data_IF_915544729379
#
_entry.id   IF_915544729379
#
_cell.length_a   1.000
_cell.length_b   1.000
_cell.length_c   1.000
_cell.angle_alpha   90.00
_cell.angle_beta   90.00
_cell.angle_gamma   90.00
#
_symmetry.space_group_name_H-M   'P 1'
#
loop_
_entity.id
_entity.type
_entity.pdbx_description
1 polymer ?
#
# COMPACT_ATOMS: atom_id res chain seq x y z
N UNK A 1 24.21 -22.88 12.92
CA UNK A 1 23.43 -21.82 14.15
C UNK A 1 22.31 -23.15 15.11
N UNK A 2 22.46 -22.49 15.83
CA UNK A 2 21.14 -22.58 16.82
C UNK A 2 20.15 -21.44 16.80
N UNK A 3 19.03 -21.83 17.18
CA UNK A 3 17.95 -20.15 17.15
C UNK A 3 18.53 -19.49 18.18
N UNK A 4 19.06 -19.45 19.21
CA UNK A 4 19.20 -18.91 20.29
C UNK A 4 20.77 -18.02 20.15
N UNK A 5 21.61 -18.87 19.26
CA UNK A 5 23.11 -17.85 18.69
C UNK A 5 22.69 -16.86 17.59
N UNK A 6 21.77 -17.09 16.89
CA UNK A 6 21.07 -16.48 15.74
C UNK A 6 20.25 -15.07 16.42
N UNK A 7 19.73 -15.60 17.34
CA UNK A 7 18.87 -14.31 18.23
C UNK A 7 19.96 -12.99 18.80
N UNK A 8 21.02 -14.03 19.74
CA UNK A 8 21.80 -13.38 20.31
C UNK A 8 22.65 -12.53 19.10
N UNK A 9 22.95 -12.84 18.23
CA UNK A 9 23.77 -11.82 17.27
C UNK A 9 22.85 -10.72 17.05
N UNK A 10 21.55 -11.22 16.64
CA UNK A 10 21.03 -10.32 16.14
C UNK A 10 20.59 -9.25 17.24
N UNK A 11 20.05 -9.65 18.47
CA UNK A 11 20.12 -8.46 19.02
C UNK A 11 21.62 -7.78 19.53
N UNK A 12 22.38 -8.44 19.49
CA UNK A 12 24.02 -7.52 19.79
C UNK A 12 23.92 -6.59 18.41
N UNK A 13 23.59 -6.79 17.18
CA UNK A 13 23.45 -5.80 16.26
C UNK A 13 22.63 -5.09 16.13
N UNK A 14 21.64 -4.61 16.87
CA UNK A 14 20.41 -3.74 17.36
C UNK A 14 20.79 -2.61 17.89
N UNK A 15 20.75 -1.72 17.78
CA UNK A 15 20.49 -0.53 18.37
C UNK A 15 19.75 -0.11 19.56
N UNK A 16 19.93 0.14 20.98
CA UNK A 16 18.66 0.11 21.60
C UNK A 16 17.45 0.53 21.55
N UNK A 17 17.55 1.30 20.72
CA UNK A 17 16.53 2.03 20.12
C UNK A 17 15.39 1.15 19.17
N UNK A 18 16.27 0.24 18.87
CA UNK A 18 15.14 -1.13 18.07
C UNK A 18 15.29 -1.92 18.72
N UNK A 19 15.36 -2.30 19.44
CA UNK A 19 15.66 -3.19 20.75
C UNK A 19 14.44 -2.63 21.68
N UNK A 20 13.78 -1.32 21.85
CA UNK A 20 13.09 -0.88 22.79
C UNK A 20 11.58 -1.24 22.01
N UNK A 21 12.09 -0.85 21.17
CA UNK A 21 10.44 -0.27 19.50
C UNK A 21 10.19 -1.95 19.49
N UNK A 22 11.14 -3.39 19.26
CA UNK A 22 10.83 -4.70 19.16
C UNK A 22 10.03 -5.27 20.33
N UNK A 23 10.66 -4.70 21.35
CA UNK A 23 9.94 -5.15 22.93
C UNK A 23 8.58 -4.10 22.91
N UNK A 24 8.24 -3.17 22.88
CA UNK A 24 7.20 -2.00 22.71
C UNK A 24 6.08 -3.18 21.54
N UNK A 25 6.46 -3.45 20.81
CA UNK A 25 5.64 -3.98 19.50
C UNK A 25 4.65 -5.15 20.24
N UNK A 26 5.81 -6.04 20.93
CA UNK A 26 5.43 -7.13 21.49
C UNK A 26 4.12 -7.13 22.49
N UNK A 27 4.47 -6.32 23.53
CA UNK A 27 3.71 -5.85 24.61
C UNK A 27 2.47 -5.12 24.10
N UNK A 28 2.21 -4.08 22.91
CA UNK A 28 1.14 -3.80 21.98
C UNK A 28 0.23 -5.26 21.31
N UNK A 29 0.94 -6.03 20.92
CA UNK A 29 0.56 -7.16 20.08
C UNK A 29 -0.45 -8.29 21.31
N UNK A 30 0.35 -8.45 22.60
CA UNK A 30 -0.33 -9.01 23.72
C UNK A 30 -1.08 -8.03 24.38
N UNK A 31 -1.28 -7.38 24.44
CA UNK A 31 -2.07 -6.40 25.28
C UNK A 31 -3.92 -6.46 24.30
N UNK A 32 -3.10 -6.66 22.99
CA UNK A 32 -4.38 -5.98 21.71
C UNK A 32 -4.99 -7.46 21.34
N UNK A 33 -4.02 -8.70 21.81
CA UNK A 33 -4.93 -10.09 21.44
C UNK A 33 -5.59 -10.00 22.63
N UNK A 34 -5.65 -9.63 23.95
CA UNK A 34 -6.57 -9.68 25.17
C UNK A 34 -8.13 -8.94 24.70
N UNK A 35 -7.38 -7.63 24.67
CA UNK A 35 -8.85 -6.47 24.29
C UNK A 35 -8.33 -5.61 23.44
N UNK A 36 -9.30 -5.46 22.10
CA UNK A 36 -9.13 -4.45 21.20
C UNK A 36 -10.09 -3.18 21.36
N UNK A 37 -9.94 -2.18 21.17
CA UNK A 37 -10.55 -0.83 21.55
C UNK A 37 -11.90 -1.10 21.12
N UNK A 38 -12.95 -0.48 21.34
CA UNK A 38 -14.63 -0.71 20.88
C UNK A 38 -14.04 0.43 20.13
N UNK A 39 -14.58 0.42 18.87
CA UNK A 39 -14.58 1.31 17.90
C UNK A 39 -16.39 1.92 17.46
N UNK A 40 -17.07 1.14 18.00
CA UNK A 40 -18.47 0.66 17.58
C UNK A 40 -19.29 2.03 17.68
N UNK A 41 -18.85 2.61 18.98
CA UNK A 41 -19.84 3.94 19.69
C UNK A 41 -18.82 5.52 18.66
N UNK A 42 -17.73 5.62 17.83
CA UNK A 42 -17.13 6.47 17.09
C UNK A 42 -18.50 6.89 16.20
N UNK A 43 -18.73 8.52 16.23
CA UNK A 43 -19.28 9.07 15.39
C UNK A 43 -18.17 10.36 14.99
N UNK A 44 -18.58 9.61 13.85
CA UNK A 44 -17.10 10.76 12.99
C UNK A 44 -18.02 11.69 12.29
N UNK A 45 -17.82 13.01 12.84
CA UNK A 45 -18.51 14.54 12.33
C UNK A 45 -18.29 14.61 10.67
N UNK A 46 -18.72 15.28 10.24
CA UNK A 46 -19.08 15.69 8.85
C UNK A 46 -19.72 17.19 8.72
N UNK A 47 -20.09 18.06 9.86
CA UNK A 47 -20.65 19.24 9.82
C UNK A 47 -19.97 20.35 8.96
N UNK A 48 -18.49 20.17 8.78
CA UNK A 48 -17.76 21.07 8.25
C UNK A 48 -17.46 20.40 7.41
N UNK A 49 -17.23 21.02 5.88
CA UNK A 49 -16.59 20.43 5.21
C UNK A 49 -15.02 20.56 4.85
N UNK A 50 -14.30 19.15 5.11
CA UNK A 50 -13.03 19.45 5.36
C UNK A 50 -11.96 19.83 4.15
N UNK A 51 -10.86 20.86 4.75
CA UNK A 51 -10.04 21.21 4.04
C UNK A 51 -9.45 20.45 2.89
N UNK A 52 -9.49 18.76 2.78
CA UNK A 52 -9.17 18.39 2.07
C UNK A 52 -9.47 17.05 1.74
N UNK A 53 -9.32 16.38 0.89
CA UNK A 53 -9.09 16.98 -0.34
C UNK A 53 -10.11 17.61 -1.32
N UNK A 54 -9.42 19.10 -1.63
CA UNK A 54 -9.91 20.06 -2.74
C UNK A 54 -10.15 19.66 -3.94
N UNK A 55 -11.81 18.80 -4.22
CA UNK A 55 -12.11 18.36 -5.78
C UNK A 55 -12.31 19.96 -6.85
N UNK A 56 -11.74 19.48 -8.11
CA UNK A 56 -11.62 20.25 -9.21
C UNK A 56 -13.47 19.78 -9.56
N UNK A 57 -13.93 21.18 -10.07
CA UNK A 57 -15.17 20.74 -11.00
C UNK A 57 -14.99 20.11 -12.14
N UNK A 58 -16.14 19.21 -12.23
CA UNK A 58 -15.97 17.89 -13.05
C UNK A 58 -15.84 18.11 -14.33
N UNK A 59 -16.60 19.08 -14.80
CA UNK A 59 -16.75 19.86 -16.05
C UNK A 59 -15.15 20.21 -16.90
N UNK A 60 -14.26 20.64 -15.83
CA UNK A 60 -13.54 20.76 -16.35
C UNK A 60 -11.72 19.62 -16.27
N UNK A 61 -12.55 18.85 -16.20
CA UNK A 61 -11.78 16.98 -16.64
C UNK A 61 -11.59 16.49 -18.27
N UNK A 62 -9.72 16.90 -18.38
CA UNK A 62 -9.88 16.94 -19.16
C UNK A 62 -10.30 15.45 -20.43
N UNK A 63 -11.15 15.30 -21.61
CA UNK A 63 -11.31 14.65 -22.67
C UNK A 63 -10.03 13.14 -22.19
N UNK A 64 -9.15 12.92 -22.21
CA UNK A 64 -8.39 12.02 -21.85
C UNK A 64 -8.79 11.32 -20.27
N UNK A 65 -9.03 11.94 -19.69
CA UNK A 65 -9.71 11.36 -18.58
C UNK A 65 -10.39 10.87 -18.55
N UNK A 66 -11.62 11.62 -18.90
CA UNK A 66 -12.91 10.70 -19.23
C UNK A 66 -13.10 9.56 -20.13
N UNK A 67 -12.15 9.44 -21.16
CA UNK A 67 -11.85 8.38 -21.84
C UNK A 67 -11.28 7.32 -21.25
N UNK A 68 -10.27 7.69 -20.41
CA UNK A 68 -9.61 6.52 -19.28
C UNK A 68 -10.17 5.80 -18.55
N UNK A 69 -11.16 6.84 -17.56
CA UNK A 69 -12.41 6.55 -16.68
C UNK A 69 -13.29 5.70 -17.27
N UNK A 70 -13.61 5.93 -18.34
CA UNK A 70 -15.29 4.84 -18.69
C UNK A 70 -14.23 3.34 -19.23
N UNK A 71 -13.00 3.55 -19.77
CA UNK A 71 -11.98 2.00 -20.01
C UNK A 71 -12.30 1.89 -18.76
N UNK A 72 -11.49 2.14 -17.44
CA UNK A 72 -11.38 1.43 -16.19
C UNK A 72 -13.11 0.95 -15.53
N UNK A 73 -13.53 1.73 -15.55
CA UNK A 73 -14.88 1.15 -15.31
C UNK A 73 -15.84 0.05 -15.86
N UNK A 74 -15.06 -0.15 -17.27
CA UNK A 74 -16.02 -1.43 -17.92
C UNK A 74 -14.92 -2.53 -17.60
N UNK A 75 -13.45 -2.03 -17.63
CA UNK A 75 -12.83 -3.65 -17.07
C UNK A 75 -12.84 -3.72 -15.66
N UNK A 76 -12.88 -3.07 -15.09
CA UNK A 76 -12.88 -3.15 -13.43
C UNK A 76 -14.50 -4.10 -13.01
N UNK A 77 -15.20 -3.47 -13.55
CA UNK A 77 -16.78 -4.33 -13.64
C UNK A 77 -16.56 -5.29 -14.05
N UNK A 78 -15.81 -5.68 -15.47
CA UNK A 78 -16.07 -6.85 -16.24
C UNK A 78 -14.49 -7.35 -15.26
N UNK A 79 -14.40 -7.41 -13.54
CA UNK A 79 -13.36 -8.17 -13.13
C UNK A 79 -12.23 -8.30 -13.87
N UNK A 80 -11.89 -7.58 -14.87
CA UNK A 80 -10.38 -7.81 -15.66
C UNK A 80 -9.72 -6.44 -14.68
N UNK A 81 -8.58 -6.81 -13.95
CA UNK A 81 -8.23 -5.36 -12.87
C UNK A 81 -6.62 -5.70 -13.50
N UNK A 82 -6.02 -4.57 -12.97
CA UNK A 82 -4.50 -4.24 -13.35
C UNK A 82 -3.69 -4.24 -11.61
N UNK A 83 -2.89 -5.04 -11.20
CA UNK A 83 -2.09 -5.35 -9.95
C UNK A 83 -0.71 -4.67 -10.66
N UNK A 84 -0.15 -3.91 -9.36
CA UNK A 84 1.01 -3.30 -9.63
C UNK A 84 1.10 -2.55 -10.85
N UNK A 85 0.13 -1.68 -11.61
CA UNK A 85 -0.10 -0.78 -12.72
C UNK A 85 -0.29 -1.82 -14.03
N UNK A 86 0.50 -3.30 -14.41
CA UNK A 86 0.36 -3.59 -15.24
C UNK A 86 0.27 -5.17 -15.12
N UNK A 87 0.06 -5.94 -14.22
CA UNK A 87 -0.02 -7.40 -13.88
C UNK A 87 -1.66 -7.41 -14.17
N UNK A 88 -2.02 -8.06 -15.01
CA UNK A 88 -3.66 -8.16 -15.10
C UNK A 88 -3.89 -9.57 -14.79
N UNK A 89 -5.39 -9.22 -14.18
CA UNK A 89 -5.56 -10.45 -13.51
C UNK A 89 -7.12 -10.18 -13.61
N UNK A 90 -7.81 -11.60 -13.54
CA UNK A 90 -9.46 -11.90 -13.56
C UNK A 90 -9.78 -11.95 -11.47
N UNK A 91 -10.84 -11.36 -11.48
CA UNK A 91 -11.57 -11.13 -9.87
C UNK A 91 -12.79 -11.51 -10.23
N UNK A 92 -13.17 -11.84 -8.86
CA UNK A 92 -14.92 -12.00 -9.05
C UNK A 92 -15.41 -10.77 -8.80
N UNK A 93 -16.67 -10.70 -8.22
CA UNK A 93 -17.51 -9.88 -8.02
C UNK A 93 -18.57 -10.09 -6.91
N UNK A 94 -18.24 -9.78 -5.56
CA UNK A 94 -17.14 -8.86 -5.59
C UNK A 94 -15.51 -9.57 -5.44
N UNK A 95 -14.57 -8.98 -5.65
CA UNK A 95 -13.08 -9.47 -5.60
C UNK A 95 -12.91 -10.67 -3.80
N UNK A 96 -12.03 -11.89 -4.07
CA UNK A 96 -11.86 -12.41 -3.02
C UNK A 96 -10.69 -11.67 -2.11
N UNK A 97 -10.95 -11.10 -1.47
CA UNK A 97 -9.89 -9.48 -0.49
C UNK A 97 -8.89 -10.65 -0.21
N UNK A 98 -8.78 -11.85 0.17
CA UNK A 98 -7.97 -12.76 0.51
C UNK A 98 -7.26 -13.62 -0.05
N UNK A 99 -7.57 -13.39 -1.58
CA UNK A 99 -7.13 -14.64 -2.70
C UNK A 99 -5.93 -13.79 -3.22
N UNK A 100 -5.21 -14.97 -3.31
CA UNK A 100 -3.72 -14.80 -4.80
C UNK A 100 -4.27 -15.54 -5.74
N UNK A 101 -5.07 -14.71 -7.10
CA UNK A 101 -5.63 -14.53 -8.12
C UNK A 101 -3.95 -15.28 -9.31
N UNK A 102 -3.36 -14.88 -8.71
CA UNK A 102 -2.41 -15.74 -9.64
C UNK A 102 -1.81 -17.27 -9.32
N UNK A 103 -2.05 -17.68 -7.99
CA UNK A 103 -1.27 -18.98 -7.50
C UNK A 103 -2.53 -19.39 -7.36
N UNK A 104 -4.27 -19.00 -7.73
CA UNK A 104 -5.12 -19.57 -7.66
C UNK A 104 -5.66 -20.32 -5.86
N UNK A 105 -5.04 -19.30 -4.73
CA UNK A 105 -5.50 -19.60 -3.50
C UNK A 105 -5.94 -18.82 -2.90
N UNK A 106 -7.29 -19.19 -2.36
CA UNK A 106 -8.07 -18.53 -1.24
C UNK A 106 -7.69 -18.64 -0.19
N UNK A 107 -7.37 -17.62 0.57
CA UNK A 107 -6.66 -17.72 2.11
C UNK A 107 -7.08 -17.10 2.89
N UNK A 108 -8.62 -16.67 3.29
CA UNK A 108 -9.31 -15.81 3.79
C UNK A 108 -9.07 -16.82 5.13
N UNK A 109 -9.02 -15.94 6.05
CA UNK A 109 -8.71 -16.15 7.76
C UNK A 109 -9.27 -15.04 8.35
N UNK A 110 -10.00 -15.53 9.46
CA UNK A 110 -10.16 -14.76 10.63
C UNK A 110 -9.19 -14.03 11.46
N UNK A 111 -8.17 -14.91 11.60
CA UNK A 111 -6.63 -15.19 12.59
C UNK A 111 -6.27 -13.90 12.69
N UNK A 112 -5.75 -13.48 14.39
CA UNK A 112 -5.52 -12.56 14.52
C UNK A 112 -3.78 -11.73 13.59
N UNK A 113 -3.73 -10.83 13.13
CA UNK A 113 -3.03 -10.57 12.53
C UNK A 113 -0.79 -10.62 13.30
N UNK A 114 -1.42 -10.75 14.02
CA UNK A 114 -0.45 -10.66 14.80
C UNK A 114 0.32 -11.85 14.83
N UNK A 115 -0.32 -13.18 14.78
CA UNK A 115 0.17 -14.72 14.58
C UNK A 115 0.32 -14.82 13.23
N UNK A 116 -0.02 -14.32 12.07
CA UNK A 116 0.37 -14.51 10.65
C UNK A 116 1.58 -14.15 10.51
N UNK A 117 2.16 -15.05 9.80
CA UNK A 117 3.89 -14.57 9.42
C UNK A 117 3.16 -14.43 7.74
N UNK A 118 3.14 -12.95 7.36
CA UNK A 118 3.21 -13.15 6.12
C UNK A 118 4.35 -13.33 5.12
N UNK A 119 5.27 -13.52 5.39
CA UNK A 119 6.43 -14.52 4.43
C UNK A 119 6.27 -15.50 4.63
N UNK A 120 5.50 -16.17 5.21
CA UNK A 120 5.63 -17.96 4.54
C UNK A 120 3.84 -17.93 4.66
N UNK A 121 3.36 -18.14 3.41
CA UNK A 121 2.43 -18.07 2.89
C UNK A 121 2.13 -19.34 2.41
N UNK A 122 1.33 -20.19 2.32
CA UNK A 122 1.17 -21.98 2.13
C UNK A 122 1.28 -21.85 0.50
N UNK A 123 1.44 -22.80 -0.46
CA UNK A 123 0.85 -23.48 -1.61
C UNK A 123 1.52 -22.14 -2.78
N UNK A 124 2.77 -21.24 -2.63
CA UNK A 124 3.54 -20.28 -3.33
C UNK A 124 2.42 -19.47 -3.66
N UNK A 125 1.82 -18.44 -2.72
CA UNK A 125 0.83 -17.48 -2.57
C UNK A 125 2.44 -16.44 -1.88
N UNK A 126 2.22 -14.95 -2.94
CA UNK A 126 2.54 -14.29 -2.28
C UNK A 126 1.55 -12.91 -2.04
N UNK A 127 1.99 -12.62 -0.59
CA UNK A 127 0.84 -11.31 0.37
C UNK A 127 0.83 -10.58 -0.09
N UNK A 128 1.51 -9.68 -1.48
CA UNK A 128 1.88 -8.42 -2.33
C UNK A 128 0.64 -8.50 -3.20
N UNK A 129 0.27 -9.66 -3.88
CA UNK A 129 -1.17 -9.50 -4.30
C UNK A 129 -2.22 -9.43 -3.32
N UNK A 130 -2.54 -9.88 -2.51
CA UNK A 130 -3.40 -9.91 -1.70
C UNK A 130 -3.49 -8.24 -1.31
N UNK A 131 -2.64 -7.97 -0.87
CA UNK A 131 -2.24 -6.10 -0.05
C UNK A 131 -3.00 -5.64 -1.45
N UNK A 132 -2.17 -5.83 -2.47
CA UNK A 132 -2.27 -4.69 -3.63
C UNK A 132 -3.93 -4.44 -3.88
N UNK A 133 -4.99 -5.55 -4.05
CA UNK A 133 -5.96 -5.78 -4.28
C UNK A 133 -6.73 -5.08 -3.16
N UNK A 134 -6.48 -4.98 -1.84
CA UNK A 134 -6.97 -4.29 -0.23
C UNK A 134 -6.22 -3.17 -0.08
N UNK A 135 -5.59 -2.27 -1.66
CA UNK A 135 -5.04 -1.25 -1.58
C UNK A 135 -6.57 -0.30 -2.19
N UNK A 136 -7.50 -0.60 -2.79
CA UNK A 136 -8.31 0.02 -3.21
C UNK A 136 -8.31 0.75 -4.36
N UNK A 137 -7.02 0.83 -5.13
CA UNK A 137 -6.63 1.26 -6.43
C UNK A 137 -7.85 1.04 -7.54
N UNK A 138 -8.24 0.41 -7.50
CA UNK A 138 -9.44 -0.13 -8.53
C UNK A 138 -10.97 0.86 -8.18
N UNK A 139 -11.27 0.91 -6.61
CA UNK A 139 -12.31 1.45 -5.99
C UNK A 139 -12.11 2.96 -5.94
N UNK A 140 -10.95 3.69 -5.77
CA UNK A 140 -10.61 4.99 -6.48
C UNK A 140 -10.68 5.69 -7.71
N UNK A 141 -10.83 4.90 -8.82
CA UNK A 141 -10.99 4.26 -10.25
C UNK A 141 -12.68 4.44 -10.37
N UNK A 142 -13.38 3.91 -9.54
CA UNK A 142 -14.81 3.88 -9.88
C UNK A 142 -15.47 5.27 -9.08
N UNK A 143 -14.90 5.54 -7.70
CA UNK A 143 -14.75 7.03 -7.34
C UNK A 143 -14.82 8.00 -8.28
N UNK A 144 -13.64 8.34 -8.89
CA UNK A 144 -13.21 9.08 -9.98
C UNK A 144 -14.33 9.49 -10.82
N UNK A 145 -14.71 7.78 -11.84
CA UNK A 145 -15.65 7.76 -12.98
C UNK A 145 -17.21 8.52 -12.30
N UNK A 146 -17.47 8.38 -10.95
CA UNK A 146 -18.49 8.66 -10.21
C UNK A 146 -18.73 10.10 -10.19
N UNK A 147 -17.61 11.09 -9.76
CA UNK A 147 -17.25 12.54 -9.79
C UNK A 147 -17.50 13.01 -10.82
N UNK A 148 -16.44 12.28 -12.32
CA UNK A 148 -16.31 13.32 -12.89
C UNK A 148 -17.14 13.25 -14.42
N UNK A 149 -17.87 11.33 -14.29
CA UNK A 149 -18.75 11.03 -15.30
C UNK A 149 -20.35 10.90 -14.88
N UNK A 150 -20.68 11.29 -13.70
CA UNK A 150 -21.66 11.08 -13.36
C UNK A 150 -22.31 10.11 -13.24
N UNK A 151 -20.97 8.48 -13.36
CA UNK A 151 -21.40 6.97 -13.06
C UNK A 151 -21.99 6.79 -11.96
N UNK A 152 -23.02 7.32 -11.64
CA UNK A 152 -24.12 6.36 -10.39
C UNK A 152 -23.79 5.04 -9.73
N UNK A 153 -23.35 3.89 -11.18
CA UNK A 153 -23.82 2.49 -11.30
C UNK A 153 -22.02 2.43 -10.80
N UNK A 154 -20.98 2.88 -10.87
CA UNK A 154 -19.82 2.89 -10.29
C UNK A 154 -19.98 3.63 -9.01
N UNK A 155 -20.31 4.78 -8.04
CA UNK A 155 -20.60 5.01 -7.25
C UNK A 155 -21.03 3.78 -5.87
N UNK A 156 -21.89 3.45 -6.63
CA UNK A 156 -22.76 2.34 -5.90
C UNK A 156 -22.02 1.03 -5.98
N UNK A 157 -21.44 0.46 -6.51
CA UNK A 157 -20.42 -0.31 -6.95
C UNK A 157 -19.21 0.03 -5.78
N UNK A 158 -18.63 1.06 -5.63
CA UNK A 158 -17.81 1.25 -4.79
C UNK A 158 -18.18 1.06 -3.35
N UNK A 159 -19.22 1.48 -3.33
CA UNK A 159 -19.45 1.64 -1.83
C UNK A 159 -19.80 0.08 -1.46
N UNK A 160 -20.46 -0.93 -2.34
CA UNK A 160 -20.95 -1.88 -1.94
C UNK A 160 -19.67 -2.90 -1.26
N UNK A 161 -18.72 -2.63 -2.66
CA UNK A 161 -17.21 -3.78 -2.44
C UNK A 161 -16.51 -3.01 -1.49
N UNK A 162 -16.60 -1.96 -0.89
CA UNK A 162 -16.26 -1.08 0.72
C UNK A 162 -16.87 -1.84 1.89
N UNK A 163 -18.14 -2.00 1.84
CA UNK A 163 -18.80 -2.52 2.56
C UNK A 163 -18.77 -4.05 2.76
N UNK A 164 -18.46 -4.59 1.26
CA UNK A 164 -17.95 -5.63 1.80
C UNK A 164 -16.31 -6.26 2.56
N UNK A 165 -15.83 -5.08 1.78
CA UNK A 165 -14.17 -5.33 2.44
C UNK A 165 -14.20 -5.33 3.65
N UNK A 166 -14.78 -4.36 4.43
CA UNK A 166 -15.36 -4.25 5.83
C UNK A 166 -15.68 -5.35 6.71
N UNK A 167 -16.76 -6.38 6.33
CA UNK A 167 -17.06 -7.33 6.46
C UNK A 167 -16.36 -9.02 6.44
N UNK A 168 -15.43 -8.37 5.57
CA UNK A 168 -14.36 -9.85 5.76
C UNK A 168 -12.76 -9.57 5.54
N UNK A 169 -12.78 -8.65 6.59
CA UNK A 169 -11.15 -8.08 6.74
C UNK A 169 -11.51 -7.02 8.13
N UNK A 170 -11.91 -7.65 9.24
CA UNK A 170 -12.48 -6.82 10.49
C UNK A 170 -10.91 -6.30 11.23
N UNK A 171 -10.93 -5.36 11.67
CA UNK A 171 -9.64 -5.05 12.35
C UNK A 171 -8.77 -5.71 13.12
N UNK A 172 -7.67 -5.83 12.81
CA UNK A 172 -6.85 -6.26 13.40
C UNK A 172 -6.56 -8.11 12.86
N UNK A 173 -7.44 -8.25 12.19
CA UNK A 173 -7.48 -9.83 11.86
C UNK A 173 -7.59 -10.38 10.06
N UNK A 174 -7.06 -11.28 10.08
CA UNK A 174 -6.63 -11.65 8.48
C UNK A 174 -5.33 -11.33 7.75
N UNK A 175 -5.07 -11.34 6.67
CA UNK A 175 -3.66 -10.87 5.81
C UNK A 175 -3.88 -9.62 5.38
N UNK A 176 -4.84 -8.67 5.26
CA UNK A 176 -4.89 -7.49 5.07
C UNK A 176 -4.43 -6.12 6.41
N UNK A 177 -4.28 -6.57 7.28
CA UNK A 177 -4.13 -6.18 9.03
C UNK A 177 -2.57 -6.56 9.07
N UNK A 178 -1.99 -7.26 8.34
CA UNK A 178 -0.56 -7.65 8.65
C UNK A 178 0.62 -6.46 8.62
N UNK A 179 0.88 -5.03 7.43
CA UNK A 179 1.05 -4.62 7.23
C UNK A 179 0.61 -3.13 7.68
N UNK A 180 1.33 -2.26 8.56
CA UNK A 180 0.62 -0.65 8.74
C UNK A 180 0.94 0.17 7.22
N UNK A 181 1.65 0.20 6.79
CA UNK A 181 2.40 0.85 5.66
C UNK A 181 0.58 0.33 4.39
N UNK A 182 0.19 -0.84 4.51
CA UNK A 182 -1.23 -1.25 3.99
C UNK A 182 -2.29 -0.67 4.61
N UNK A 183 -2.12 -0.34 5.83
CA UNK A 183 -3.43 0.60 6.30
C UNK A 183 -2.85 1.64 6.11
N UNK A 184 -1.77 2.14 5.99
CA UNK A 184 -1.84 3.91 5.78
C UNK A 184 -2.15 4.17 4.31
N UNK A 185 -1.74 3.21 3.80
CA UNK A 185 -2.04 3.37 1.87
C UNK A 185 -3.56 3.11 2.01
N UNK A 186 -4.67 2.38 2.70
CA UNK A 186 -5.80 2.39 2.52
C UNK A 186 -6.65 3.49 3.21
N UNK A 187 -5.95 4.42 4.28
CA UNK A 187 -6.23 5.83 4.83
C UNK A 187 -6.28 6.66 3.28
N UNK A 188 -5.17 7.10 2.92
CA UNK A 188 -5.00 7.90 1.28
C UNK A 188 -6.08 7.64 0.15
N UNK A 189 -5.91 6.24 0.11
CA UNK A 189 -7.17 6.15 -0.56
C UNK A 189 -8.72 6.27 0.26
N UNK A 190 -8.63 5.99 0.94
CA UNK A 190 -10.59 6.31 1.79
C UNK A 190 -10.88 8.07 1.49
N UNK A 191 -9.92 9.04 2.21
CA UNK A 191 -9.53 10.40 1.89
C UNK A 191 -10.03 10.92 0.65
N UNK A 192 -9.65 10.04 -0.40
CA UNK A 192 -10.01 10.18 -1.70
C UNK A 192 -11.58 9.86 -2.50
N UNK A 193 -11.65 8.80 -1.85
CA UNK A 193 -12.65 8.36 -2.33
C UNK A 193 -13.93 8.90 -1.30
N UNK A 194 -13.97 9.13 0.00
CA UNK A 194 -15.21 10.15 0.68
C UNK A 194 -15.54 11.52 -0.17
N UNK A 195 -14.56 11.98 -0.48
CA UNK A 195 -14.58 13.38 -0.96
C UNK A 195 -15.14 13.22 -2.78
N UNK A 196 -14.57 11.95 -3.25
CA UNK A 196 -15.46 11.88 -4.67
C UNK A 196 -16.56 11.20 -4.58
N UNK A 197 -17.33 10.89 -3.56
CA UNK A 197 -18.82 9.75 -3.31
C UNK A 197 -19.28 10.74 -2.51
N UNK A 198 -18.81 12.23 -2.11
CA UNK A 198 -19.57 13.20 -1.86
C UNK A 198 -20.86 13.23 -2.59
N UNK A 199 -22.37 12.76 -2.06
CA UNK A 199 -23.95 13.59 -2.59
C UNK A 199 -23.75 11.62 -2.98
N UNK A 200 -23.50 11.00 -2.93
CA UNK A 200 -23.82 9.37 -3.30
C UNK A 200 -23.93 8.52 -2.11
N UNK A 201 -25.30 8.03 -1.52
CA UNK A 201 -25.25 7.18 -0.81
C UNK A 201 -24.49 7.61 0.47
N UNK A 202 -25.13 8.79 1.04
CA UNK A 202 -24.47 9.22 2.01
C UNK A 202 -24.29 8.46 3.42
N UNK A 203 -25.59 8.17 3.31
CA UNK A 203 -25.34 7.31 4.59
C UNK A 203 -24.83 5.86 4.90
N UNK A 204 -24.62 5.17 3.49
CA UNK A 204 -23.65 4.10 3.32
C UNK A 204 -22.18 4.63 3.55
N UNK A 205 -21.91 5.63 3.22
CA UNK A 205 -20.31 6.90 3.31
C UNK A 205 -20.60 6.61 4.76
N UNK A 206 -21.31 7.64 5.29
CA UNK A 206 -21.00 7.48 6.64
C UNK A 206 -20.84 6.66 7.81
N UNK A 207 -21.54 5.89 7.07
CA UNK A 207 -21.25 4.27 7.98
C UNK A 207 -19.71 3.72 7.89
N UNK A 208 -19.14 3.57 6.16
CA UNK A 208 -18.18 3.14 6.05
C UNK A 208 -17.22 3.92 7.13
N UNK A 209 -17.23 5.23 7.00
CA UNK A 209 -16.23 6.10 7.83
C UNK A 209 -16.42 5.36 8.81
N UNK A 210 -17.34 5.42 9.70
CA UNK A 210 -17.34 4.88 11.31
C UNK A 210 -16.24 3.76 11.47
N UNK A 211 -17.03 2.54 10.65
CA UNK A 211 -16.21 1.51 10.36
C UNK A 211 -14.74 1.16 9.72
N UNK A 212 -14.49 2.13 8.88
CA UNK A 212 -12.85 2.38 8.58
C UNK A 212 -11.62 3.05 9.26
N UNK A 213 -12.24 4.27 9.50
CA UNK A 213 -11.37 5.46 9.76
C UNK A 213 -10.80 5.24 11.03
N UNK A 214 -11.60 4.51 12.02
CA UNK A 214 -10.60 5.13 13.75
C UNK A 214 -9.82 3.70 13.85
N UNK A 215 -10.43 2.39 13.55
CA UNK A 215 -9.72 1.08 13.40
C UNK A 215 -8.04 1.06 12.49
N UNK A 216 -8.07 1.69 11.30
CA UNK A 216 -7.24 2.09 10.61
C UNK A 216 -6.11 3.54 11.05
N UNK A 217 -6.60 3.94 11.68
CA UNK A 217 -5.86 5.47 12.35
C UNK A 217 -5.01 4.83 13.77
N UNK A 218 -5.94 4.16 14.52
CA UNK A 218 -5.37 3.28 15.44
C UNK A 218 -4.36 2.13 15.19
N UNK A 219 -4.00 1.24 14.26
CA UNK A 219 -3.54 0.55 13.83
C UNK A 219 -2.33 1.27 13.39
N UNK A 220 -2.37 1.95 12.39
CA UNK A 220 -1.23 2.71 11.59
C UNK A 220 -0.33 2.94 12.91
N UNK A 221 -1.26 3.98 13.74
CA UNK A 221 -0.66 4.96 14.59
C UNK A 221 0.59 3.83 15.18
N UNK A 222 -0.27 2.82 16.07
CA UNK A 222 0.24 1.79 16.99
C UNK A 222 0.94 1.31 16.38
N UNK A 223 1.15 0.60 14.99
CA UNK A 223 2.13 -0.73 14.61
C UNK A 223 2.66 -0.35 13.36
N UNK A 224 3.39 1.24 13.52
CA UNK A 224 3.80 1.71 12.68
C UNK A 224 5.50 1.00 12.89
N UNK A 225 6.19 1.38 11.60
CA UNK A 225 7.12 0.67 11.05
C UNK A 225 8.15 1.64 12.07
N UNK A 226 9.48 1.00 12.19
CA UNK A 226 10.42 1.20 12.98
C UNK A 226 11.81 0.55 12.54
N UNK A 227 13.02 0.96 12.20
CA UNK A 227 14.32 0.14 12.49
C UNK A 227 14.35 0.51 10.98
N UNK A 228 15.50 -0.92 10.25
CA UNK A 228 15.49 -1.15 8.92
C UNK A 228 14.62 -1.44 7.85
N UNK A 229 13.50 -1.40 8.60
CA UNK A 229 12.29 -1.23 7.80
C UNK A 229 11.73 0.19 7.52
N UNK A 230 11.64 1.21 8.09
CA UNK A 230 11.09 2.21 8.93
C UNK A 230 11.20 3.21 7.86
N UNK A 231 12.12 3.11 6.83
CA UNK A 231 12.72 4.93 5.62
C UNK A 231 11.34 4.88 4.85
N UNK A 232 10.90 3.99 3.55
CA UNK A 232 9.80 4.12 3.06
C UNK A 232 8.50 4.07 3.50
N UNK A 233 8.41 2.89 4.44
CA UNK A 233 7.32 2.64 4.98
C UNK A 233 6.39 3.41 6.01
N UNK A 234 7.35 3.94 6.92
CA UNK A 234 6.73 5.24 7.78
C UNK A 234 6.32 6.30 6.72
N UNK A 235 6.93 6.62 5.73
CA UNK A 235 6.22 7.83 5.21
C UNK A 235 5.15 7.45 4.39
N UNK A 236 5.11 6.42 3.97
CA UNK A 236 3.39 5.64 3.49
C UNK A 236 2.48 5.65 4.51
N UNK A 237 2.47 5.34 6.05
CA UNK A 237 1.91 4.97 7.30
C UNK A 237 1.70 6.40 7.65
N UNK A 238 3.00 7.29 7.87
CA UNK A 238 2.85 9.02 7.93
C UNK A 238 1.99 9.65 7.06
N UNK A 239 1.77 9.44 5.74
CA UNK A 239 1.02 10.35 4.92
C UNK A 239 -0.56 9.91 5.01
N UNK A 240 -0.81 8.46 4.98
CA UNK A 240 -2.64 8.37 5.32
C UNK A 240 -2.47 8.97 6.64
N UNK A 241 -1.74 8.99 7.67
CA UNK A 241 -2.57 9.02 8.83
C UNK A 241 -2.79 10.88 8.74
N UNK A 242 -1.92 11.64 8.10
CA UNK A 242 -1.96 13.39 8.16
C UNK A 242 -2.89 13.91 6.89
N UNK A 243 -2.95 12.70 5.87
CA UNK A 243 -4.08 13.25 5.09
C UNK A 243 -6.01 13.07 5.78
N UNK A 244 -5.85 11.94 6.32
CA UNK A 244 -7.13 11.60 7.29
C UNK A 244 -7.34 12.39 8.78
N UNK A 245 -6.48 12.86 9.34
CA UNK A 245 -6.54 13.97 9.95
C UNK A 245 -6.82 15.30 9.71
N UNK A 246 -6.01 16.00 8.56
CA UNK A 246 -6.34 16.88 8.31
C UNK A 246 -8.46 17.02 7.44
N UNK A 247 -8.40 15.27 7.07
CA UNK A 247 -9.82 15.38 6.57
C UNK A 247 -10.70 15.38 8.27
N UNK A 248 -10.10 15.17 9.08
CA UNK A 248 -11.20 14.48 10.32
C UNK A 248 -10.36 14.67 12.09
N UNK A 249 -10.16 16.15 12.02
CA UNK A 249 -9.18 16.29 12.84
C UNK A 249 -9.79 15.88 14.07
N UNK A 250 -10.38 15.52 14.58
CA UNK A 250 -11.57 14.80 16.12
C UNK A 250 -10.78 13.42 15.93
N UNK A 251 -10.25 12.87 14.90
CA UNK A 251 -9.91 11.45 15.15
C UNK A 251 -7.89 11.58 15.56
N UNK A 252 -7.75 12.63 15.46
CA UNK A 252 -6.27 12.91 16.20
C UNK A 252 -6.21 12.23 17.69
N UNK A 253 -7.20 12.25 18.27
CA UNK A 253 -6.81 11.19 19.80
C UNK A 253 -6.54 9.89 19.02
N UNK A 254 -7.11 8.99 18.28
CA UNK A 254 -6.73 7.74 17.69
C UNK A 254 -5.67 7.34 17.15
N UNK A 255 -4.57 8.71 17.00
CA UNK A 255 -3.01 8.51 16.88
C UNK A 255 -2.33 9.17 17.69
N UNK A 256 -1.93 10.76 16.95
CA UNK A 256 -1.32 11.49 17.85
C UNK A 256 -1.93 13.15 17.25
N UNK A 257 -1.70 14.15 17.75
CA UNK A 257 -1.90 15.80 17.17
C UNK A 257 -1.00 16.24 16.15
N UNK A 258 -1.65 16.70 14.98
CA UNK A 258 -0.82 16.19 13.46
C UNK A 258 0.40 17.48 14.16
N UNK A 259 0.29 17.73 14.67
CA UNK A 259 2.16 18.47 14.80
C UNK A 259 3.36 17.12 15.47
N UNK A 260 2.47 16.30 16.09
CA UNK A 260 3.38 15.61 16.18
C UNK A 260 3.69 14.05 15.41
N UNK A 261 2.73 14.10 14.27
CA UNK A 261 2.78 13.26 13.21
C UNK A 261 3.99 13.72 12.46
N UNK A 262 3.77 15.44 12.30
CA UNK A 262 4.86 15.98 11.42
C UNK A 262 5.92 15.72 11.63
N UNK A 263 6.35 16.32 12.60
CA UNK A 263 7.36 15.76 12.98
C UNK A 263 8.16 14.70 12.97
N UNK A 264 7.00 13.70 12.99
CA UNK A 264 7.58 12.14 12.80
C UNK A 264 7.91 11.80 11.14
N UNK A 265 6.89 12.78 10.19
CA UNK A 265 7.55 12.73 8.79
C UNK A 265 8.84 13.41 8.81
N UNK A 266 9.37 14.53 9.25
CA UNK A 266 10.70 15.10 9.21
C UNK A 266 11.40 13.90 9.73
N UNK A 267 11.46 13.62 10.87
CA UNK A 267 12.66 12.40 11.44
C UNK A 267 12.82 11.82 10.67
N UNK A 268 11.49 10.98 10.04
CA UNK A 268 11.63 10.17 8.95
C UNK A 268 12.43 10.41 7.51
N UNK A 269 12.28 11.26 7.52
CA UNK A 269 13.07 11.94 6.05
C UNK A 269 14.57 12.48 6.58
N UNK A 270 14.93 12.45 7.25
CA UNK A 270 16.03 12.92 7.79
C UNK A 270 17.02 11.92 7.82
N UNK A 271 16.29 10.53 8.19
CA UNK A 271 16.94 9.22 8.52
C UNK A 271 17.72 8.74 7.27
N UNK A 272 18.93 9.15 6.99
CA UNK A 272 19.92 9.11 6.17
C UNK A 272 19.68 10.13 4.93
N UNK A 273 20.39 11.15 5.20
CA UNK A 273 20.64 12.16 4.02
C UNK A 273 22.62 11.56 3.78
N UNK A 274 22.73 9.97 3.63
CA UNK A 274 24.18 10.35 3.26
C UNK A 274 24.59 11.48 2.33
N UNK A 275 25.36 12.07 2.32
CA UNK A 275 26.20 13.23 1.50
C UNK A 275 26.42 13.14 -0.09
N UNK A 276 25.52 13.28 -0.47
CA UNK A 276 25.82 12.75 -2.14
C UNK A 276 27.02 13.99 -2.39
N UNK A 277 28.35 14.03 -1.96
CA UNK A 277 29.13 14.98 -2.60
C UNK A 277 28.72 15.64 -3.94
N UNK A 278 28.77 16.72 -4.68
CA UNK A 278 27.89 17.15 -6.13
C UNK A 278 29.71 16.96 -6.54
N UNK A 279 29.44 16.30 -7.66
CA UNK A 279 30.27 15.87 -8.57
C UNK A 279 29.97 17.57 -9.62
N UNK A 280 30.66 18.41 -9.80
CA UNK A 280 30.73 19.40 -10.15
C UNK A 280 30.71 19.25 -11.85
N UNK A 281 29.47 18.99 -12.23
CA UNK A 281 28.97 19.74 -13.63
C UNK A 281 29.94 20.58 -13.88
N UNK A 282 31.10 20.81 -14.86
CA UNK A 282 31.71 22.14 -15.50
C UNK A 282 30.79 21.81 -16.77
N UNK A 283 30.27 22.96 -17.08
CA UNK A 283 29.41 23.31 -18.73
C UNK A 283 30.48 23.04 -19.54
N UNK A 284 30.59 22.32 -20.26
CA UNK A 284 31.28 22.38 -21.76
C UNK A 284 30.02 22.62 -22.59
N UNK A 285 30.36 23.97 -23.18
CA UNK A 285 30.04 24.53 -24.42
C UNK A 285 30.00 23.69 -25.69
N UNK A 286 29.46 23.24 -26.61
CA UNK A 286 29.48 23.31 -28.12
C UNK A 286 30.36 22.11 -28.80
N UNK A 287 29.69 20.84 -29.25
CA UNK A 287 30.19 20.24 -30.64
C UNK A 287 29.19 19.40 -31.30
N UNK A 288 28.72 19.26 -32.25
CA UNK A 288 27.44 18.85 -33.42
C UNK A 288 28.30 16.85 -32.75
N UNK A 289 27.30 16.19 -33.22
CA UNK A 289 27.26 14.86 -33.19
C UNK A 289 27.87 14.31 -34.11
N UNK A 290 28.83 13.32 -34.31
CA UNK A 290 29.13 11.74 -35.45
C UNK A 290 28.31 11.21 -34.85
N UNK A 291 28.11 10.54 -36.31
CA UNK A 291 27.45 9.18 -36.28
C UNK A 291 28.02 7.83 -35.96
N UNK A 292 27.35 6.38 -35.54
CA UNK A 292 27.78 4.87 -35.63
C UNK A 292 29.35 4.54 -35.40
N UNK A 293 29.59 3.82 -34.94
CA UNK A 293 29.97 2.67 -34.89
C UNK A 293 30.22 1.55 -34.04
N UNK A 294 30.45 0.79 -34.34
CA UNK A 294 29.89 -0.90 -33.70
C UNK A 294 31.79 -1.18 -33.80
N UNK A 295 32.26 -2.00 -32.10
CA UNK A 295 33.14 -2.35 -32.52
C UNK A 295 33.41 -3.25 -31.31
N UNK A 296 33.59 -4.45 -31.70
CA UNK A 296 33.54 -5.65 -30.73
C UNK A 296 35.30 -5.67 -30.14
N UNK A 297 35.70 -5.72 -29.41
CA UNK A 297 36.68 -6.37 -28.78
C UNK A 297 36.93 -6.78 -27.57
N UNK A 298 37.22 -8.28 -27.79
CA UNK A 298 37.97 -9.55 -26.68
C UNK A 298 39.55 -9.18 -26.82
N UNK A 299 39.99 -9.17 -25.28
CA UNK A 299 40.67 -9.26 -24.61
C UNK A 299 40.62 -9.57 -23.50
N UNK A 300 40.77 -10.25 -22.02
CA UNK A 300 41.91 -11.70 -22.19
C UNK A 300 42.40 -11.23 -20.46
N UNK A 301 41.93 -12.20 -19.88
CA UNK A 301 41.84 -13.00 -18.41
C UNK A 301 43.25 -12.10 -17.88
N UNK A 302 43.01 -12.10 -16.25
CA UNK A 302 43.55 -12.68 -14.99
C UNK A 302 42.78 -12.42 -14.02
N UNK A 303 42.52 -13.26 -12.88
CA UNK A 303 41.71 -13.62 -11.46
C UNK A 303 42.34 -12.63 -10.68
N UNK A 304 41.06 -12.46 -9.68
CA UNK A 304 41.29 -11.50 -8.51
C UNK A 304 39.87 -10.96 -7.56
N UNK A 305 38.95 -11.78 -6.95
CA UNK A 305 38.59 -10.80 -5.69
C UNK A 305 37.05 -10.59 -6.42
N UNK A 306 36.22 -10.74 -5.72
CA UNK A 306 34.89 -10.57 -6.42
C UNK A 306 33.77 -9.84 -5.07
N UNK A 307 33.83 -9.14 -5.36
CA UNK A 307 32.83 -7.95 -4.72
C UNK A 307 31.46 -8.52 -5.64
N UNK A 308 30.69 -9.19 -4.70
CA UNK A 308 29.40 -9.85 -4.42
C UNK A 308 28.55 -8.05 -4.63
N UNK A 309 27.98 -8.07 -5.95
CA UNK A 309 26.81 -6.76 -6.17
C UNK A 309 25.37 -7.50 -5.71
N UNK A 310 24.84 -7.23 -4.62
CA UNK A 310 23.21 -7.39 -4.37
C UNK A 310 22.30 -7.30 -5.66
N UNK A 311 22.52 -7.78 -6.78
CA UNK A 311 21.44 -7.58 -7.89
C UNK A 311 19.89 -8.64 -7.28
N UNK A 312 19.03 -7.91 -7.25
CA UNK A 312 17.47 -8.93 -7.10
C UNK A 312 17.39 -9.33 -8.60
N UNK A 313 17.90 -10.79 -8.81
CA UNK A 313 17.71 -11.65 -9.58
C UNK A 313 16.35 -12.13 -9.88
N UNK A 314 15.42 -11.23 -10.83
CA UNK A 314 14.09 -11.91 -11.57
C UNK A 314 14.20 -13.28 -12.38
N UNK A 315 13.45 -14.56 -11.40
CA UNK A 315 13.30 -15.87 -12.19
C UNK A 315 11.97 -15.22 -12.92
N UNK A 316 12.54 -15.69 -14.22
CA UNK A 316 11.30 -15.62 -15.51
C UNK A 316 11.09 -17.13 -15.70
N UNK A 317 9.18 -17.62 -15.43
CA UNK A 317 9.07 -18.46 -15.61
C UNK A 317 9.41 -19.45 -17.13
N UNK A 318 10.39 -20.63 -16.79
CA UNK A 318 10.05 -21.32 -18.24
C UNK A 318 9.05 -22.16 -18.63
N UNK A 319 8.40 -21.76 -19.58
CA UNK A 319 7.41 -22.30 -20.19
C UNK A 319 7.87 -23.52 -21.15
N UNK A 320 7.22 -24.95 -21.17
CA UNK A 320 7.51 -26.04 -22.00
C UNK A 320 7.26 -25.64 -23.67
N UNK A 321 7.65 -25.59 -24.43
CA UNK A 321 7.53 -25.08 -25.51
C UNK A 321 6.33 -26.57 -26.20
N UNK A 322 5.43 -26.10 -27.38
CA UNK A 322 4.79 -27.19 -28.07
C UNK A 322 5.70 -27.73 -28.54
N UNK A 323 5.70 -29.05 -28.91
CA UNK A 323 6.33 -30.35 -29.85
C UNK A 323 5.36 -29.94 -31.35
N UNK A 324 5.97 -29.12 -32.46
CA UNK A 324 5.31 -29.93 -33.63
C UNK A 324 5.76 -31.43 -34.29
N UNK A 325 4.62 -31.72 -34.28
CA UNK A 325 4.87 -33.08 -35.05
C UNK A 325 4.97 -32.53 -36.90
N UNK A 326 6.10 -33.00 -36.98
CA UNK A 326 5.86 -33.31 -38.88
C UNK A 326 6.32 -35.11 -39.16
N UNK A 327 5.52 -35.30 -39.24
CA UNK A 327 4.88 -36.43 -40.35
C UNK A 327 3.80 -37.33 -40.38
#
# INVERSE_FOLDING_TARGET
MSKLQWYWHRLRAMEPLEIAAHVRKKFCQWSDEQELPDWSSVSVRTDERPAFPSLPPADLAPLVLREALQRDVRDILGGRWRAFGHLEIKVDDPPGWQTDYLAGKNLETDELAFHLDHRRLPEGADIKLIWELSRWHQLVRLAMAAHVLGAEHAARKCIEWLGHWVRHNPPCRGWNWTSALEVGMRLVQFAWMDALLEGYLDIELKRLRAEILPAHIWFAWRYRSFGSSANNHRLGELAGLILVIARWPELARWAALLAFVFVGVLLAGAGRVDSVRPTNFTRSRGASPPRRGFLCKRSGGRRGVGLRRFGQRFCHPVFPGRKKRDR
#
